data_IF_368569322170
#
_entry.id   IF_368569322170
#
_cell.length_a   1.000
_cell.length_b   1.000
_cell.length_c   1.000
_cell.angle_alpha   90.00
_cell.angle_beta   90.00
_cell.angle_gamma   90.00
#
_symmetry.space_group_name_H-M   'P 1'
#
loop_
_entity.id
_entity.type
_entity.pdbx_description
1 polymer ?
#
# COMPACT_ATOMS: atom_id res chain seq x y z
N UNK A 1 10.93 -0.36 -9.58
CA UNK A 1 9.36 0.39 -9.15
C UNK A 1 9.42 1.65 -8.56
N UNK A 2 10.62 2.17 -8.10
CA UNK A 2 10.63 3.47 -7.19
C UNK A 2 10.19 5.24 -8.44
N UNK A 3 10.90 4.69 -9.26
CA UNK A 3 11.20 5.79 -10.33
C UNK A 3 9.12 5.96 -11.21
N UNK A 4 8.81 4.65 -11.34
CA UNK A 4 7.58 4.02 -12.11
C UNK A 4 6.64 4.95 -10.71
N UNK A 5 6.65 4.45 -9.90
CA UNK A 5 5.58 4.60 -8.73
C UNK A 5 5.68 6.73 -8.81
N UNK A 6 6.53 6.79 -8.46
CA UNK A 6 7.15 8.22 -8.57
C UNK A 6 6.10 8.87 -9.78
N UNK A 7 6.42 8.69 -10.79
CA UNK A 7 5.98 8.87 -12.12
C UNK A 7 4.04 8.55 -11.79
N UNK A 8 3.62 8.24 -10.96
CA UNK A 8 2.28 7.79 -10.80
C UNK A 8 1.48 6.40 -11.48
N UNK A 9 2.73 5.42 -11.72
CA UNK A 9 2.36 3.70 -11.58
C UNK A 9 1.37 3.36 -10.38
N UNK A 10 0.08 3.30 -10.86
CA UNK A 10 -0.48 2.54 -9.94
C UNK A 10 0.11 1.22 -9.14
N UNK A 11 0.26 1.11 -7.50
CA UNK A 11 1.13 -0.37 -7.12
C UNK A 11 -0.06 0.02 -6.08
N UNK A 12 -0.25 -1.96 -5.95
CA UNK A 12 -1.41 -2.33 -4.41
C UNK A 12 -0.28 -3.22 -3.92
N UNK A 13 0.07 -2.94 -2.60
CA UNK A 13 1.11 -3.81 -2.13
C UNK A 13 0.62 -4.82 -1.22
N UNK A 14 0.53 -5.83 -0.53
CA UNK A 14 0.46 -6.18 0.37
C UNK A 14 1.68 -7.05 1.32
N UNK A 15 1.37 -6.75 2.57
CA UNK A 15 2.64 -7.25 3.37
C UNK A 15 3.91 -7.38 3.03
N UNK A 16 4.52 -8.11 2.57
CA UNK A 16 6.08 -8.32 1.92
C UNK A 16 6.10 -7.35 0.61
N UNK A 17 4.72 -7.10 -0.08
CA UNK A 17 4.86 -5.75 -1.20
C UNK A 17 5.19 -4.73 -0.21
N UNK A 18 4.64 -4.16 0.80
CA UNK A 18 4.60 -3.12 1.64
C UNK A 18 6.26 -3.34 2.00
N UNK A 19 6.73 -4.10 2.72
CA UNK A 19 8.04 -4.38 3.07
C UNK A 19 9.09 -4.06 1.98
N UNK A 20 8.87 -4.87 0.36
CA UNK A 20 9.83 -4.37 -0.54
C UNK A 20 9.60 -2.87 -0.85
N UNK A 21 8.60 -2.04 -0.52
CA UNK A 21 8.40 -0.86 -1.20
C UNK A 21 9.00 0.66 -0.08
N UNK A 22 9.16 0.10 1.27
CA UNK A 22 9.87 0.87 2.33
C UNK A 22 11.08 1.56 1.82
N UNK A 23 11.55 2.26 2.66
CA UNK A 23 13.24 2.58 2.67
C UNK A 23 14.03 1.41 2.94
N UNK A 24 13.56 0.90 4.62
CA UNK A 24 14.19 -0.32 4.41
C UNK A 24 13.99 -1.61 5.24
N UNK A 25 14.25 -2.52 5.54
CA UNK A 25 13.85 -3.68 6.63
C UNK A 25 15.32 -3.61 7.67
N UNK A 26 15.07 -3.69 8.67
CA UNK A 26 15.68 -3.94 9.52
C UNK A 26 15.54 -5.15 10.07
N UNK A 27 16.49 -6.05 10.44
CA UNK A 27 16.60 -7.88 10.86
C UNK A 27 17.63 -8.04 11.65
N UNK A 28 17.72 -8.08 13.08
CA UNK A 28 18.44 -7.92 13.76
C UNK A 28 19.57 -6.92 13.90
N UNK A 29 21.04 -6.65 13.92
CA UNK A 29 21.66 -5.74 13.93
C UNK A 29 22.04 -5.25 12.19
N UNK A 30 21.06 -5.62 11.34
CA UNK A 30 21.35 -5.39 9.71
C UNK A 30 20.43 -4.75 9.55
N UNK A 31 20.77 -3.37 8.83
CA UNK A 31 19.88 -3.09 7.39
C UNK A 31 19.91 -2.99 6.00
N UNK A 32 18.88 -3.73 5.61
CA UNK A 32 18.69 -3.47 4.37
C UNK A 32 18.28 -2.93 3.47
N UNK A 33 18.90 -2.05 3.14
CA UNK A 33 17.94 -0.85 2.01
C UNK A 33 16.83 -1.56 0.89
N UNK A 34 15.42 -0.95 0.61
CA UNK A 34 14.57 -1.72 0.07
C UNK A 34 14.26 -0.68 -1.15
N UNK A 35 13.35 -0.67 -1.72
CA UNK A 35 12.74 0.30 -2.64
C UNK A 35 12.64 1.61 -2.46
N UNK A 36 12.05 2.06 -1.64
CA UNK A 36 12.22 3.54 -1.38
C UNK A 36 11.06 4.43 -2.27
N UNK A 37 9.46 3.70 -2.09
CA UNK A 37 8.65 4.20 -2.55
C UNK A 37 7.95 4.98 -1.71
N UNK A 38 8.20 3.95 -0.38
CA UNK A 38 7.04 4.57 1.39
C UNK A 38 8.39 5.16 1.79
N UNK A 39 7.96 6.31 2.90
CA UNK A 39 8.78 6.55 3.31
C UNK A 39 9.10 6.32 5.07
N UNK A 40 8.91 4.93 5.37
CA UNK A 40 8.95 4.70 6.25
C UNK A 40 10.11 2.94 6.30
N UNK A 41 10.63 2.83 7.56
CA UNK A 41 11.08 1.51 7.21
C UNK A 41 10.32 0.25 7.95
N UNK A 42 10.86 -0.48 8.12
CA UNK A 42 10.39 -1.96 8.43
C UNK A 42 11.04 -2.46 9.62
N UNK A 43 10.76 -3.39 10.46
CA UNK A 43 11.46 -3.71 11.64
C UNK A 43 10.90 -5.15 11.40
N UNK A 44 11.97 -6.23 11.45
CA UNK A 44 11.36 -7.59 12.02
C UNK A 44 11.43 -7.82 13.43
N UNK A 45 10.09 -8.94 13.85
CA UNK A 45 10.00 -9.23 14.98
C UNK A 45 10.33 -10.58 15.08
N UNK A 46 10.49 -11.11 16.33
CA UNK A 46 10.93 -12.83 16.37
C UNK A 46 9.37 -13.59 16.74
N UNK A 47 8.28 -12.73 16.96
CA UNK A 47 7.06 -13.18 17.56
C UNK A 47 5.84 -12.50 16.42
N UNK A 48 4.95 -13.27 16.03
CA UNK A 48 3.69 -12.05 14.83
C UNK A 48 3.68 -10.92 15.77
N UNK A 49 3.17 -10.04 14.99
CA UNK A 49 3.08 -8.89 15.23
C UNK A 49 1.44 -8.46 14.87
N UNK A 50 1.01 -9.28 13.47
CA UNK A 50 0.05 -9.62 13.21
C UNK A 50 -0.58 -10.56 13.00
N UNK A 51 -1.67 -11.28 13.33
CA UNK A 51 -2.16 -12.94 13.01
C UNK A 51 -3.50 -12.82 13.36
N UNK A 52 -4.18 -13.50 11.64
CA UNK A 52 -5.78 -13.49 11.87
C UNK A 52 -6.44 -12.95 11.13
N UNK A 53 -7.97 -13.00 10.94
CA UNK A 53 -8.47 -12.35 10.68
C UNK A 53 -8.85 -10.57 10.46
N UNK A 54 -8.33 -9.71 9.69
CA UNK A 54 -8.66 -8.05 9.32
C UNK A 54 -9.45 -7.83 8.64
N UNK A 55 -10.59 -6.92 9.62
CA UNK A 55 -11.65 -5.65 8.81
C UNK A 55 -11.78 -4.90 9.21
N UNK A 56 -11.40 -3.82 8.07
CA UNK A 56 -11.14 -2.54 7.54
C UNK A 56 -12.02 -1.71 7.28
N UNK A 57 -12.74 -0.84 7.77
CA UNK A 57 -13.30 0.43 6.94
C UNK A 57 -12.36 1.30 5.88
N UNK A 58 -13.16 1.68 4.75
CA UNK A 58 -12.06 2.56 4.00
C UNK A 58 -12.61 4.09 4.10
N UNK A 59 -11.69 4.73 5.59
CA UNK A 59 -12.35 6.24 5.57
C UNK A 59 -11.83 7.16 5.08
N UNK A 60 -10.62 6.85 4.35
CA UNK A 60 -10.20 8.01 3.18
C UNK A 60 -10.42 7.86 1.80
N UNK A 61 -9.83 8.27 0.89
CA UNK A 61 -9.48 8.43 -0.75
C UNK A 61 -8.03 7.58 -0.77
N UNK A 62 -8.28 6.35 -1.63
CA UNK A 62 -7.20 6.10 -2.32
C UNK A 62 -6.99 6.02 -3.71
N UNK A 63 -6.43 4.89 -4.64
CA UNK A 63 -6.70 4.70 -5.93
C UNK A 63 -7.04 3.74 -6.24
N UNK A 64 -7.62 2.75 -5.63
CA UNK A 64 -8.46 1.27 -6.00
C UNK A 64 -9.48 1.28 -5.28
N UNK A 65 -9.96 1.42 -3.97
CA UNK A 65 -11.16 0.86 -3.44
C UNK A 65 -12.09 2.15 -2.89
N UNK A 66 -13.43 1.67 -3.44
CA UNK A 66 -14.56 3.36 -2.75
C UNK A 66 -14.49 3.66 -1.38
N UNK A 67 -14.55 4.75 -0.83
CA UNK A 67 -14.44 5.32 0.31
C UNK A 67 -16.08 4.96 0.46
N UNK A 68 -15.79 3.70 1.83
CA UNK A 68 -17.04 3.60 2.63
C UNK A 68 -17.11 2.20 2.43
N UNK A 69 -16.42 1.26 1.76
CA UNK A 69 -16.32 0.09 1.46
C UNK A 69 -15.59 -0.60 2.94
N UNK A 70 -16.46 -1.76 3.13
CA UNK A 70 -16.06 -2.25 3.90
C UNK A 70 -14.92 -3.56 3.29
N UNK A 71 -13.84 -4.02 3.88
CA UNK A 71 -13.13 -5.16 3.68
C UNK A 71 -12.65 -6.08 4.49
N UNK A 72 -12.57 -7.60 3.82
CA UNK A 72 -12.25 -8.54 4.85
C UNK A 72 -11.11 -9.51 4.38
N UNK A 73 -10.40 -9.51 5.07
CA UNK A 73 -8.85 -10.59 4.89
C UNK A 73 -8.56 -11.01 5.96
N UNK A 74 -7.04 -11.20 5.59
CA UNK A 74 -6.31 -11.93 6.71
C UNK A 74 -4.89 -11.04 6.99
N UNK A 75 -4.67 -11.22 8.07
CA UNK A 75 -3.40 -10.47 8.11
C UNK A 75 -1.81 -11.45 8.78
N UNK A 76 -1.03 -12.30 8.58
CA UNK A 76 0.17 -12.30 8.87
C UNK A 76 1.47 -11.90 8.65
N UNK A 77 1.92 -11.52 9.84
CA UNK A 77 3.35 -10.49 9.55
C UNK A 77 3.96 -10.64 10.87
N UNK A 78 5.39 -10.85 10.55
CA UNK A 78 6.29 -11.09 11.80
C UNK A 78 7.03 -9.18 11.58
N UNK A 79 6.61 -8.46 10.80
CA UNK A 79 6.94 -6.81 10.81
C UNK A 79 6.29 -5.68 11.30
N UNK A 80 6.94 -4.98 11.36
CA UNK A 80 6.21 -3.82 12.10
C UNK A 80 6.96 -2.55 10.92
N UNK A 81 6.35 -1.44 11.05
CA UNK A 81 6.43 0.01 10.46
C UNK A 81 6.92 0.21 11.44
N UNK A 82 7.93 1.27 11.19
CA UNK A 82 8.85 1.89 11.90
C UNK A 82 8.99 3.71 11.09
N UNK A 83 9.16 4.50 12.05
CA UNK A 83 9.23 6.05 11.79
C UNK A 83 8.20 6.13 10.44
N UNK A 84 6.92 5.70 10.75
CA UNK A 84 6.14 5.94 9.73
C UNK A 84 5.75 7.64 9.30
N UNK A 85 6.00 8.77 10.47
CA UNK A 85 6.13 9.94 10.42
C UNK A 85 4.43 9.98 10.32
N UNK A 86 4.18 11.03 9.43
CA UNK A 86 2.73 11.72 9.20
C UNK A 86 2.14 11.00 7.87
N UNK A 87 2.43 9.68 7.97
CA UNK A 87 1.98 9.31 6.34
C UNK A 87 0.27 8.75 6.35
N UNK A 88 -0.23 9.21 5.26
CA UNK A 88 -1.67 9.07 5.89
C UNK A 88 -2.25 7.79 5.24
N UNK A 89 -3.11 7.22 6.24
CA UNK A 89 -3.71 5.71 5.64
C UNK A 89 -5.23 5.72 5.37
N UNK A 90 -5.40 4.82 4.64
CA UNK A 90 -6.85 5.19 3.55
C UNK A 90 -7.97 3.88 4.82
N UNK A 91 -7.71 3.30 5.51
CA UNK A 91 -7.88 2.18 6.13
C UNK A 91 -7.97 1.94 7.69
N UNK A 92 -9.51 2.56 8.36
CA UNK A 92 -9.93 2.30 9.78
C UNK A 92 -9.77 0.82 9.99
N UNK A 93 -9.52 0.08 10.85
CA UNK A 93 -9.09 -1.05 11.34
C UNK A 93 -10.46 -1.41 12.37
N UNK A 94 -11.31 -1.99 12.03
CA UNK A 94 -12.13 -2.59 13.13
C UNK A 94 -11.61 -4.08 13.68
N UNK A 95 -11.12 -4.72 13.13
CA UNK A 95 -10.24 -5.86 13.76
C UNK A 95 -9.23 -6.17 13.07
N UNK A 96 -8.01 -6.57 13.84
CA UNK A 96 -7.11 -6.72 13.38
C UNK A 96 -5.67 -5.67 13.94
N UNK A 97 -4.89 -5.82 13.60
CA UNK A 97 -3.85 -4.85 13.67
C UNK A 97 -3.19 -4.08 12.79
N UNK A 98 -3.35 -4.35 11.48
CA UNK A 98 -2.78 -3.46 10.74
C UNK A 98 -0.63 -2.89 11.28
N UNK A 99 -1.28 -1.76 10.29
CA UNK A 99 -0.24 -0.79 10.61
C UNK A 99 0.05 -0.27 12.34
N UNK A 100 -0.57 -0.78 13.16
CA UNK A 100 -0.84 0.04 14.67
C UNK A 100 -1.82 0.83 14.48
N UNK A 101 -2.03 1.32 15.52
CA UNK A 101 -2.78 2.89 15.98
C UNK A 101 -4.55 2.52 15.41
N UNK A 102 -4.81 1.37 15.56
CA UNK A 102 -6.26 1.71 14.44
C UNK A 102 -6.17 1.64 12.81
N UNK A 103 -5.22 1.30 12.41
CA UNK A 103 -5.29 2.06 11.04
C UNK A 103 -4.28 0.95 9.98
N UNK A 104 -4.75 1.03 8.57
CA UNK A 104 -4.17 0.37 8.21
C UNK A 104 -3.59 0.76 6.60
N UNK A 105 -3.69 0.54 5.38
CA UNK A 105 -3.94 0.87 3.79
C UNK A 105 -3.05 2.08 3.79
N UNK A 106 -2.01 2.63 4.05
CA UNK A 106 -0.42 3.23 3.86
C UNK A 106 -1.04 3.83 2.54
N UNK A 107 -0.89 5.18 2.20
CA UNK A 107 -1.27 5.92 0.76
C UNK A 107 -0.44 6.52 0.29
N UNK A 108 0.66 6.85 -0.51
CA UNK A 108 1.70 7.60 -1.20
C UNK A 108 1.05 7.81 -3.07
N UNK A 109 1.22 8.89 -3.20
CA UNK A 109 0.58 9.25 -4.93
C UNK A 109 -0.45 8.05 -4.99
N UNK A 110 0.03 6.93 -5.60
CA UNK A 110 -0.77 6.07 -6.44
C UNK A 110 -0.28 4.84 -5.75
N UNK A 111 0.28 4.95 -4.77
CA UNK A 111 0.84 3.51 -4.18
C UNK A 111 -0.43 3.57 -2.85
N UNK A 112 -1.03 2.45 -2.97
CA UNK A 112 -1.59 1.63 -1.44
C UNK A 112 -0.76 0.61 -1.52
N UNK A 113 -0.45 0.78 0.60
CA UNK A 113 0.26 -0.50 0.96
C UNK A 113 -0.22 -1.00 2.03
N UNK A 114 -0.70 -2.19 2.36
CA UNK A 114 -1.31 -2.66 3.72
C UNK A 114 -0.62 -4.05 4.00
N UNK A 115 -0.99 -4.29 5.44
CA UNK A 115 -0.55 -5.67 5.63
C UNK A 115 -2.12 -6.82 5.86
N UNK A 116 -3.31 -6.04 5.33
CA UNK A 116 -4.40 -7.04 5.10
C UNK A 116 -3.88 -7.25 3.51
N UNK A 117 -4.36 -9.01 3.20
CA UNK A 117 -4.24 -9.58 2.35
C UNK A 117 -5.67 -9.98 2.08
N UNK A 118 -6.05 -9.42 0.85
CA UNK A 118 -7.36 -9.47 0.35
C UNK A 118 -7.48 -10.73 -0.52
N UNK A 119 -8.32 -11.81 -0.65
CA UNK A 119 -9.23 -12.35 -1.53
C UNK A 119 -9.78 -12.00 -2.68
N UNK A 120 -9.89 -12.26 -3.97
CA UNK A 120 -10.17 -11.40 -5.30
C UNK A 120 -12.06 -11.80 -4.97
N UNK A 121 -12.55 -13.12 -4.69
CA UNK A 121 -13.61 -13.35 -4.19
C UNK A 121 -14.12 -12.91 -3.14
N UNK A 122 -13.44 -12.51 -2.26
CA UNK A 122 -14.66 -11.80 -1.15
C UNK A 122 -14.45 -10.48 -1.37
N UNK A 123 -13.70 -9.76 -2.49
CA UNK A 123 -13.29 -8.40 -2.53
C UNK A 123 -13.63 -7.75 -4.06
N UNK A 124 -14.96 -8.15 -4.59
CA UNK A 124 -15.21 -8.54 -6.08
C UNK A 124 -14.95 -7.02 -6.54
N UNK A 125 -14.53 -5.83 -6.12
CA UNK A 125 -14.61 -4.57 -6.39
C UNK A 125 -12.67 -4.34 -6.36
N UNK A 126 -12.35 -4.88 -5.90
CA UNK A 126 -10.72 -5.22 -6.34
C UNK A 126 -10.05 -5.14 -7.49
N UNK A 127 -10.67 -6.22 -8.41
CA UNK A 127 -10.10 -6.20 -9.43
C UNK A 127 -10.32 -4.82 -10.16
N UNK A 128 -11.62 -4.70 -10.37
CA UNK A 128 -12.32 -3.64 -10.95
C UNK A 128 -11.49 -2.66 -10.91
N UNK A 129 -11.55 -2.16 -9.61
CA UNK A 129 -10.58 -0.95 -8.68
C UNK A 129 -8.85 -0.86 -9.42
N UNK A 130 -8.15 -2.05 -9.25
CA UNK A 130 -6.65 -2.19 -10.20
C UNK A 130 -6.84 -1.86 -11.33
N UNK A 131 -7.88 -2.71 -11.97
CA UNK A 131 -7.77 -2.18 -13.66
C UNK A 131 -8.63 -1.23 -14.15
N UNK A 132 -8.95 -0.52 -13.53
CA UNK A 132 -9.36 0.95 -12.98
C UNK A 132 -8.65 1.86 -12.98
N UNK A 133 -7.24 1.46 -12.15
CA UNK A 133 -6.93 2.37 -11.88
C UNK A 133 -5.46 2.33 -12.90
N UNK A 134 -4.96 1.11 -13.61
CA UNK A 134 -4.18 1.10 -14.61
C UNK A 134 -4.71 1.87 -16.08
N UNK A 135 -5.77 1.50 -16.09
CA UNK A 135 -6.12 2.21 -17.39
C UNK A 135 -6.37 3.70 -17.38
N UNK A 136 -6.71 4.41 -16.17
CA UNK A 136 -6.66 5.63 -16.12
C UNK A 136 -4.89 6.25 -16.02
N UNK A 137 -4.18 5.67 -15.62
CA UNK A 137 -2.62 5.42 -16.02
C UNK A 137 -2.21 5.92 -17.29
N UNK A 138 -2.62 4.43 -17.92
CA UNK A 138 -2.30 4.30 -19.90
C UNK A 138 -2.98 5.84 -20.42
N UNK A 139 -4.16 6.23 -20.15
CA UNK A 139 -4.49 7.18 -20.59
C UNK A 139 -3.78 8.62 -20.60
N UNK A 140 -3.06 8.34 -19.37
CA UNK A 140 -2.63 9.82 -19.27
C UNK A 140 -1.08 10.03 -19.66
N UNK A 141 -0.40 8.67 -19.39
CA UNK A 141 0.20 8.69 -19.80
C UNK A 141 0.78 8.56 -21.34
N UNK A 142 -0.28 8.16 -22.04
CA UNK A 142 -0.50 8.49 -23.91
C UNK A 142 -0.92 9.61 -23.83
N UNK A 143 -1.20 10.47 -23.53
CA UNK A 143 -1.64 12.03 -23.52
C UNK A 143 -0.37 12.42 -23.66
N UNK A 144 0.55 12.19 -22.61
CA UNK A 144 1.86 13.26 -22.10
C UNK A 144 2.73 13.07 -23.22
N UNK A 145 2.48 11.52 -23.61
CA UNK A 145 3.34 11.60 -25.09
C UNK A 145 3.33 11.82 -26.50
N UNK A 146 1.77 12.68 -26.24
CA UNK A 146 0.83 13.03 -27.61
C UNK A 146 1.41 14.39 -27.48
N UNK A 147 1.30 15.16 -26.53
CA UNK A 147 1.66 16.28 -26.37
C UNK A 147 3.09 16.72 -26.26
N UNK A 148 3.92 15.82 -26.39
CA UNK A 148 5.12 16.47 -26.70
C UNK A 148 6.27 16.95 -25.39
N UNK A 149 7.03 17.14 -25.43
CA UNK A 149 7.62 18.28 -24.32
C UNK A 149 7.19 19.44 -24.64
N UNK A 150 7.47 19.80 -23.80
CA UNK A 150 6.69 21.67 -23.53
C UNK A 150 8.00 22.47 -24.30
N UNK A 151 7.80 23.36 -24.87
CA UNK A 151 8.74 23.96 -25.77
C UNK A 151 9.73 25.27 -24.73
N UNK A 152 10.39 25.50 -24.94
CA UNK A 152 11.40 25.55 -23.81
C UNK A 152 11.58 27.18 -24.18
#
# INVERSE_FOLDING_TARGET
VALAAGRGLPVWAECGGLMFLSRSIQWKDSRYPMAGCLPVDVALAERPAGHGYEEVLVDRPNPFVKMGSRLRGHEFHYSQVRDAGQTETAFEVKRGTGLGNGRDGMVINRVLASYLHLHSLASPDLASGLVGAALRYRREENAARRAGPLPE
#
